data_IF_366162135450
#
_entry.id   IF_366162135450
#
_cell.length_a   1.000
_cell.length_b   1.000
_cell.length_c   1.000
_cell.angle_alpha   90.00
_cell.angle_beta   90.00
_cell.angle_gamma   90.00
#
_symmetry.space_group_name_H-M   'P 1'
#
loop_
_entity.id
_entity.type
_entity.pdbx_description
1 polymer ?
#
# COMPACT_ATOMS: atom_id res chain seq x y z
N UNK A 1 46.05 -46.22 40.09
CA UNK A 1 45.58 -44.42 39.90
C UNK A 1 45.90 -44.33 38.61
N UNK A 2 44.60 -44.16 37.75
CA UNK A 2 45.05 -43.86 36.10
C UNK A 2 44.57 -42.64 35.92
N UNK A 3 44.32 -41.76 36.28
CA UNK A 3 43.44 -40.52 36.27
C UNK A 3 44.27 -39.42 35.26
N UNK A 4 45.56 -39.22 35.41
CA UNK A 4 45.95 -37.81 34.93
C UNK A 4 46.46 -37.74 34.00
N UNK A 5 46.59 -38.99 32.97
CA UNK A 5 46.76 -38.86 31.81
C UNK A 5 45.84 -38.95 30.55
N UNK A 6 44.58 -39.74 31.18
CA UNK A 6 43.79 -39.60 30.16
C UNK A 6 42.99 -38.17 29.87
N UNK A 7 42.84 -37.28 31.10
CA UNK A 7 42.42 -36.26 30.95
C UNK A 7 43.64 -34.79 29.97
N UNK A 8 44.63 -35.76 29.56
CA UNK A 8 45.86 -34.83 29.07
C UNK A 8 45.90 -34.76 27.59
N UNK A 9 44.97 -36.31 27.06
CA UNK A 9 44.88 -36.20 25.65
C UNK A 9 43.43 -36.28 25.00
N UNK A 10 42.50 -35.98 26.33
CA UNK A 10 40.61 -36.26 25.78
C UNK A 10 39.96 -34.59 26.14
N UNK A 11 40.95 -34.02 27.40
CA UNK A 11 40.64 -32.48 27.06
C UNK A 11 40.84 -31.72 25.85
N UNK A 12 41.78 -31.90 24.83
CA UNK A 12 42.17 -30.98 23.91
C UNK A 12 40.96 -31.20 22.76
N UNK A 13 40.97 -32.43 22.28
CA UNK A 13 40.01 -33.70 21.49
C UNK A 13 38.39 -32.88 21.91
N UNK A 14 38.07 -32.78 23.19
CA UNK A 14 36.71 -31.85 23.47
C UNK A 14 36.78 -30.61 23.14
N UNK A 15 37.75 -30.07 23.87
CA UNK A 15 37.76 -28.96 23.18
C UNK A 15 37.77 -28.28 21.78
N UNK A 16 38.63 -28.97 20.76
CA UNK A 16 38.61 -28.66 19.58
C UNK A 16 36.56 -29.02 19.01
N UNK A 17 36.37 -30.58 19.36
CA UNK A 17 35.27 -30.33 19.13
C UNK A 17 33.98 -29.86 19.58
N UNK A 18 34.08 -29.03 20.64
CA UNK A 18 33.65 -28.03 21.28
C UNK A 18 33.12 -26.44 20.29
N UNK A 19 34.39 -26.24 19.52
CA UNK A 19 34.77 -25.38 18.79
C UNK A 19 34.22 -25.25 17.58
N UNK A 20 34.59 -26.70 16.73
CA UNK A 20 33.82 -27.31 15.72
C UNK A 20 32.57 -27.21 15.30
N UNK A 21 31.66 -27.42 16.66
CA UNK A 21 30.22 -27.81 16.97
C UNK A 21 29.86 -26.31 16.84
N UNK A 22 30.80 -24.89 17.53
CA UNK A 22 30.27 -23.45 17.92
C UNK A 22 30.08 -23.05 16.36
N UNK A 23 31.39 -23.53 15.87
CA UNK A 23 31.09 -22.60 14.71
C UNK A 23 30.20 -23.08 12.96
N UNK A 24 29.89 -24.55 13.27
CA UNK A 24 28.64 -25.43 12.38
C UNK A 24 27.98 -24.68 12.89
N UNK A 25 27.24 -24.67 14.31
CA UNK A 25 25.95 -23.60 14.75
C UNK A 25 25.73 -22.37 14.59
N UNK A 26 27.05 -20.94 14.65
CA UNK A 26 26.87 -20.09 14.02
C UNK A 26 26.76 -19.97 12.58
N UNK A 27 27.61 -20.84 11.72
CA UNK A 27 27.56 -20.83 10.03
C UNK A 27 25.85 -21.52 10.06
N UNK A 28 25.21 -21.97 10.24
CA UNK A 28 24.27 -22.61 10.64
C UNK A 28 22.78 -21.30 10.98
N UNK A 29 22.86 -20.42 11.95
CA UNK A 29 22.45 -19.62 12.27
C UNK A 29 22.78 -18.35 11.68
N UNK A 30 23.68 -17.95 10.87
CA UNK A 30 24.06 -16.73 9.52
C UNK A 30 22.93 -17.67 9.15
N UNK A 31 23.33 -18.54 8.55
CA UNK A 31 22.49 -19.08 7.10
C UNK A 31 20.80 -18.79 7.32
N UNK A 32 20.47 -19.12 8.40
CA UNK A 32 18.88 -19.44 8.45
C UNK A 32 18.11 -17.84 8.57
N UNK A 33 19.40 -17.07 9.28
CA UNK A 33 19.24 -15.60 9.07
C UNK A 33 19.52 -14.78 8.08
N UNK A 34 20.19 -15.05 6.88
CA UNK A 34 19.68 -14.86 5.91
C UNK A 34 18.51 -15.06 4.84
N UNK A 35 18.37 -16.27 4.96
CA UNK A 35 17.40 -16.78 4.70
C UNK A 35 16.04 -16.37 4.87
N UNK A 36 15.50 -15.90 6.39
CA UNK A 36 14.66 -15.17 7.18
C UNK A 36 14.47 -13.60 6.42
N UNK A 37 15.77 -13.04 6.54
CA UNK A 37 15.67 -11.56 5.69
C UNK A 37 15.42 -11.43 4.31
N UNK A 38 15.53 -12.21 3.50
CA UNK A 38 15.65 -12.46 2.31
C UNK A 38 14.39 -12.73 2.01
N UNK A 39 13.23 -13.45 2.73
CA UNK A 39 11.75 -13.54 2.55
C UNK A 39 11.43 -12.55 3.35
N UNK A 40 11.53 -11.56 3.99
CA UNK A 40 11.37 -10.43 4.65
C UNK A 40 11.22 -9.41 3.87
N UNK A 41 12.71 -9.14 3.48
CA UNK A 41 12.55 -8.20 1.84
C UNK A 41 11.85 -8.79 0.77
N UNK A 42 11.86 -10.03 0.67
CA UNK A 42 10.81 -10.01 -0.52
C UNK A 42 9.24 -9.96 -0.05
N UNK A 43 8.30 -10.23 1.02
CA UNK A 43 7.56 -10.18 1.49
C UNK A 43 6.93 -8.74 1.47
N UNK A 44 8.41 -7.35 2.25
CA UNK A 44 8.09 -6.13 2.20
C UNK A 44 7.58 -5.58 0.63
N UNK A 45 8.82 -5.96 -0.14
CA UNK A 45 8.44 -5.46 -1.69
C UNK A 45 6.92 -5.87 -2.35
N UNK A 46 6.89 -7.12 -1.84
CA UNK A 46 5.32 -7.15 -2.18
C UNK A 46 4.17 -6.33 -1.60
N UNK A 47 4.13 -6.31 -0.79
CA UNK A 47 3.36 -5.09 0.47
C UNK A 47 3.70 -3.95 -0.27
N UNK A 48 4.41 -3.42 -0.54
CA UNK A 48 5.22 -2.33 -0.82
C UNK A 48 3.84 -1.95 -2.03
N UNK A 49 4.39 -2.89 -3.38
CA UNK A 49 3.56 -3.00 -4.19
C UNK A 49 2.38 -2.90 -4.35
N UNK A 50 1.75 -3.79 -3.15
CA UNK A 50 0.17 -3.63 -2.93
C UNK A 50 -0.17 -2.67 -2.34
N UNK A 51 0.47 -1.78 -1.64
CA UNK A 51 -0.15 -0.61 -1.02
C UNK A 51 -0.44 0.53 -2.31
N UNK A 52 1.32 0.33 -3.50
CA UNK A 52 0.93 1.67 -4.36
C UNK A 52 0.01 1.31 -5.03
N UNK A 53 -0.35 -0.24 -5.59
CA UNK A 53 -1.62 -0.40 -6.18
C UNK A 53 -3.24 0.13 -5.54
N UNK A 54 -2.86 -0.26 -4.79
CA UNK A 54 -4.54 0.36 -3.41
C UNK A 54 -4.20 1.43 -3.83
N UNK A 55 -3.59 2.59 -3.55
CA UNK A 55 -3.27 4.27 -3.60
C UNK A 55 -3.76 4.60 -5.33
N UNK A 56 -3.15 4.01 -6.43
CA UNK A 56 -3.33 4.25 -7.87
C UNK A 56 -5.24 4.40 -7.59
N UNK A 57 -5.52 2.56 -7.45
CA UNK A 57 -7.34 2.11 -7.95
C UNK A 57 -8.11 3.09 -7.04
N UNK A 58 -7.51 3.45 -5.59
CA UNK A 58 -8.17 4.52 -5.14
C UNK A 58 -8.39 6.00 -5.61
N UNK A 59 -7.32 6.69 -6.00
CA UNK A 59 -7.29 8.17 -6.63
C UNK A 59 -7.95 7.92 -7.98
N UNK A 60 -7.48 6.53 -8.84
CA UNK A 60 -8.45 6.50 -9.87
C UNK A 60 -10.16 6.78 -10.20
N UNK A 61 -10.27 5.27 -9.01
CA UNK A 61 -11.91 5.63 -8.30
C UNK A 61 -12.51 6.79 -7.95
N UNK A 62 -11.90 7.31 -7.17
CA UNK A 62 -12.33 8.68 -6.63
C UNK A 62 -12.25 9.63 -7.91
N UNK A 63 -11.26 9.70 -8.53
CA UNK A 63 -11.39 10.67 -9.36
C UNK A 63 -13.04 10.45 -10.70
N UNK A 64 -13.03 9.39 -11.22
CA UNK A 64 -14.17 8.68 -11.80
C UNK A 64 -15.33 9.41 -11.08
N UNK A 65 -15.40 8.97 -9.53
CA UNK A 65 -16.33 8.77 -9.31
C UNK A 65 -16.73 10.45 -8.64
N UNK A 66 -15.21 11.35 -8.86
CA UNK A 66 -15.54 12.73 -8.84
C UNK A 66 -16.65 13.82 -10.00
N UNK A 67 -15.83 12.90 -11.32
CA UNK A 67 -16.50 13.63 -12.76
C UNK A 67 -17.77 12.65 -13.14
N UNK A 68 -18.39 11.79 -12.51
CA UNK A 68 -19.41 11.50 -11.90
C UNK A 68 -20.39 12.76 -11.56
N UNK A 69 -19.68 12.77 -9.96
CA UNK A 69 -20.63 13.69 -9.18
C UNK A 69 -20.37 15.30 -9.42
N UNK A 70 -19.87 15.43 -10.74
CA UNK A 70 -19.93 17.22 -11.57
C UNK A 70 -20.35 16.67 -12.13
N UNK A 71 -20.64 16.05 -12.86
CA UNK A 71 -21.65 15.69 -13.98
C UNK A 71 -23.00 15.82 -14.19
N UNK A 72 -23.60 14.79 -12.91
CA UNK A 72 -24.55 14.93 -12.19
C UNK A 72 -25.12 16.10 -11.45
N UNK A 73 -24.72 17.29 -11.34
CA UNK A 73 -24.32 18.47 -10.38
C UNK A 73 -25.89 18.81 -11.07
N UNK A 74 -26.75 19.73 -10.86
CA UNK A 74 -27.69 20.37 -11.51
C UNK A 74 -27.31 21.56 -12.12
N UNK A 75 -26.64 22.18 -11.62
CA UNK A 75 -25.90 23.57 -12.77
C UNK A 75 -25.42 22.88 -14.33
N UNK A 76 -24.65 21.88 -13.75
CA UNK A 76 -23.98 21.40 -15.40
C UNK A 76 -25.20 20.52 -16.07
N UNK A 77 -26.06 19.61 -15.43
CA UNK A 77 -27.44 19.63 -16.35
C UNK A 77 -28.21 20.65 -16.73
N UNK A 78 -28.48 21.23 -16.42
CA UNK A 78 -29.54 22.34 -16.88
C UNK A 78 -29.25 22.98 -17.58
N UNK A 79 -27.53 23.40 -17.54
CA UNK A 79 -26.50 24.41 -18.87
C UNK A 79 -26.47 23.64 -20.14
N UNK A 80 -26.00 22.01 -20.14
CA UNK A 80 -26.00 21.03 -21.19
C UNK A 80 -27.58 20.45 -21.43
N UNK A 81 -27.95 20.39 -21.33
CA UNK A 81 -29.36 19.48 -21.41
C UNK A 81 -30.54 20.38 -21.49
N UNK A 82 -30.96 21.06 -20.45
CA UNK A 82 -32.70 21.92 -20.78
C UNK A 82 -33.02 22.51 -21.57
N UNK A 83 -32.36 22.94 -22.93
CA UNK A 83 -32.50 23.70 -24.03
C UNK A 83 -32.96 22.58 -24.77
N UNK A 84 -32.40 21.38 -25.15
CA UNK A 84 -32.30 20.02 -26.02
C UNK A 84 -33.26 19.23 -25.62
N UNK A 85 -33.54 18.76 -24.34
CA UNK A 85 -34.59 17.90 -23.85
C UNK A 85 -35.74 18.93 -23.90
N UNK A 86 -35.95 20.17 -23.67
CA UNK A 86 -37.16 20.69 -23.90
C UNK A 86 -37.88 21.08 -24.86
N UNK A 87 -37.05 21.29 -25.88
CA UNK A 87 -37.20 21.05 -27.90
C UNK A 87 -37.39 19.33 -27.48
N UNK A 88 -37.09 18.56 -27.52
CA UNK A 88 -37.32 17.11 -27.61
C UNK A 88 -38.91 16.74 -27.12
N UNK A 89 -39.23 17.53 -25.70
CA UNK A 89 -40.33 17.03 -25.04
C UNK A 89 -41.36 17.78 -25.55
N UNK A 90 -41.29 18.87 -26.19
CA UNK A 90 -42.09 19.84 -27.48
C UNK A 90 -42.17 18.61 -28.28
N UNK A 91 -41.28 18.13 -29.64
CA UNK A 91 -41.29 17.44 -30.49
C UNK A 91 -41.85 15.95 -30.41
N UNK A 92 -41.90 15.21 -29.13
CA UNK A 92 -42.46 14.42 -28.46
C UNK A 92 -41.53 13.11 -29.00
N UNK A 93 -40.08 13.79 -29.23
CA UNK A 93 -38.85 12.74 -29.03
C UNK A 93 -38.24 12.82 -27.83
N UNK A 94 -39.00 12.99 -26.63
CA UNK A 94 -38.02 12.79 -25.48
C UNK A 94 -37.42 11.21 -24.89
N UNK A 95 -38.32 10.24 -25.38
CA UNK A 95 -37.42 9.30 -25.33
C UNK A 95 -36.30 8.67 -26.17
N UNK A 96 -36.32 9.23 -27.02
CA UNK A 96 -34.86 8.95 -28.11
C UNK A 96 -34.09 10.00 -27.61
N UNK A 97 -34.35 11.27 -27.44
CA UNK A 97 -33.13 11.90 -26.41
C UNK A 97 -32.72 11.08 -25.47
N UNK A 98 -33.18 11.34 -24.48
CA UNK A 98 -32.94 10.58 -23.10
C UNK A 98 -32.20 9.14 -23.57
N UNK A 99 -32.18 7.99 -23.98
CA UNK A 99 -32.13 7.00 -24.80
C UNK A 99 -30.12 7.43 -24.99
N UNK A 100 -30.51 8.37 -26.35
CA UNK A 100 -29.13 8.40 -26.97
C UNK A 100 -28.25 9.85 -26.40
N UNK A 101 -28.17 10.24 -25.52
CA UNK A 101 -27.96 11.34 -24.85
C UNK A 101 -27.18 11.22 -23.23
N UNK A 102 -28.67 11.09 -22.30
CA UNK A 102 -28.03 11.13 -20.85
C UNK A 102 -28.12 9.92 -20.45
N UNK A 103 -28.61 8.59 -21.65
CA UNK A 103 -28.72 7.54 -20.73
C UNK A 103 -27.00 6.87 -21.13
N UNK A 104 -26.58 7.23 -22.42
CA UNK A 104 -25.27 6.95 -23.32
C UNK A 104 -24.16 7.35 -22.44
N UNK A 105 -24.08 8.43 -21.77
CA UNK A 105 -23.17 9.06 -20.86
C UNK A 105 -23.08 8.99 -19.79
N UNK A 106 -24.65 8.86 -18.94
CA UNK A 106 -24.54 7.92 -17.47
C UNK A 106 -23.89 6.52 -17.62
N UNK A 107 -24.01 5.51 -18.91
CA UNK A 107 -23.28 4.23 -19.00
C UNK A 107 -22.11 4.00 -19.29
N UNK A 108 -21.71 5.68 -20.16
CA UNK A 108 -20.35 5.76 -20.04
C UNK A 108 -19.35 6.00 -18.75
N UNK A 109 -20.00 6.82 -17.65
CA UNK A 109 -19.49 7.02 -16.20
C UNK A 109 -19.47 6.05 -15.58
N UNK A 110 -20.71 5.24 -15.83
CA UNK A 110 -20.63 4.09 -14.76
C UNK A 110 -19.76 2.86 -15.55
N UNK A 111 -19.50 2.88 -16.58
CA UNK A 111 -17.98 2.04 -16.41
C UNK A 111 -16.91 2.26 -16.16
N UNK A 112 -16.59 3.45 -16.33
CA UNK A 112 -15.47 4.02 -15.97
C UNK A 112 -15.24 3.83 -14.30
N UNK A 113 -16.41 4.10 -13.28
CA UNK A 113 -16.21 3.74 -12.22
C UNK A 113 -16.14 1.96 -11.86
N UNK A 114 -16.90 1.33 -12.33
CA UNK A 114 -16.86 -0.38 -12.41
C UNK A 114 -15.36 -0.86 -12.74
N UNK A 115 -14.70 -0.08 -13.76
CA UNK A 115 -13.53 -0.64 -14.52
C UNK A 115 -12.61 -0.77 -13.56
N UNK A 116 -12.17 0.58 -12.57
CA UNK A 116 -11.70 0.53 -11.27
C UNK A 116 -12.02 -0.25 -10.27
N UNK A 117 -13.23 -0.40 -10.03
CA UNK A 117 -13.70 -1.94 -8.77
C UNK A 117 -13.41 -3.38 -9.64
N UNK A 118 -14.04 -3.81 -11.04
CA UNK A 118 -12.86 -4.58 -11.40
C UNK A 118 -11.79 -4.98 -11.15
N UNK A 119 -11.07 -3.91 -11.32
CA UNK A 119 -9.55 -3.81 -11.59
C UNK A 119 -9.29 -3.96 -9.87
N UNK A 120 -9.55 -3.78 -9.16
CA UNK A 120 -9.61 -3.81 -7.41
C UNK A 120 -9.80 -5.64 -6.82
N UNK A 121 -10.87 -5.50 -7.55
CA UNK A 121 -11.58 -7.39 -7.31
C UNK A 121 -10.53 -8.38 -7.90
N UNK A 122 -9.69 -7.77 -9.11
CA UNK A 122 -9.05 -8.80 -9.62
C UNK A 122 -7.86 -8.40 -9.24
N UNK A 123 -6.94 -7.57 -8.71
CA UNK A 123 -5.61 -7.58 -7.99
C UNK A 123 -5.97 -8.07 -6.40
N UNK A 124 -6.98 -7.69 -5.77
CA UNK A 124 -7.27 -8.25 -4.38
C UNK A 124 -8.04 -9.66 -4.43
N UNK A 125 -8.10 -10.17 -5.24
CA UNK A 125 -9.40 -11.45 -5.09
C UNK A 125 -10.29 -11.79 -4.74
N UNK A 126 -11.06 -9.80 -4.88
CA UNK A 126 -12.40 -10.00 -3.91
C UNK A 126 -13.56 -10.27 -5.12
N UNK A 127 -14.97 -10.77 -4.48
CA UNK A 127 -15.95 -10.91 -5.33
C UNK A 127 -16.62 -9.47 -5.61
N UNK A 128 -17.04 -9.50 -7.01
CA UNK A 128 -17.42 -8.17 -7.35
C UNK A 128 -18.80 -7.58 -7.14
N UNK A 129 -18.73 -6.41 -6.57
CA UNK A 129 -20.18 -6.13 -6.18
C UNK A 129 -21.31 -6.28 -7.36
N UNK A 130 -22.35 -5.43 -6.52
CA UNK A 130 -23.03 -5.53 -7.79
C UNK A 130 -23.13 -3.84 -8.50
N UNK A 131 -23.32 -3.94 -9.72
CA UNK A 131 -23.21 -3.07 -10.66
C UNK A 131 -23.81 -1.98 -9.93
N UNK A 132 -23.18 -0.83 -10.45
CA UNK A 132 -23.69 0.52 -10.14
C UNK A 132 -25.03 0.80 -11.02
N UNK A 133 -26.24 0.75 -10.49
CA UNK A 133 -27.66 1.04 -11.10
C UNK A 133 -28.15 2.08 -10.98
N UNK A 134 -28.15 3.18 -11.97
CA UNK A 134 -28.99 4.53 -11.39
C UNK A 134 -30.03 4.19 -12.39
N UNK A 135 -31.38 4.33 -12.10
CA UNK A 135 -32.77 4.33 -12.42
C UNK A 135 -32.48 6.03 -12.80
N UNK A 136 -33.73 6.06 -14.03
CA UNK A 136 -34.10 7.19 -14.64
C UNK A 136 -35.64 7.60 -13.82
N UNK A 137 -35.83 8.68 -13.72
CA UNK A 137 -36.90 8.95 -13.41
C UNK A 137 -38.21 8.71 -14.36
N UNK A 138 -39.10 8.55 -13.84
CA UNK A 138 -40.85 8.95 -14.66
C UNK A 138 -40.55 10.00 -15.70
N UNK A 139 -41.32 9.88 -16.93
CA UNK A 139 -41.24 11.01 -17.77
C UNK A 139 -41.98 12.51 -17.74
N UNK A 140 -41.40 13.44 -17.79
CA UNK A 140 -41.30 14.92 -17.63
C UNK A 140 -43.18 14.79 -17.94
N UNK A 141 -44.18 15.30 -16.73
CA UNK A 141 -45.42 15.91 -16.91
C UNK A 141 -45.48 17.19 -16.80
N UNK A 142 -45.36 17.99 -18.46
CA UNK A 142 -45.58 19.27 -18.82
C UNK A 142 -47.06 19.77 -18.35
N UNK A 143 -47.65 20.58 -17.53
CA UNK A 143 -48.86 21.04 -17.13
C UNK A 143 -48.96 22.56 -18.21
N UNK A 144 -49.39 22.43 -19.64
CA UNK A 144 -49.54 23.00 -20.65
C UNK A 144 -50.46 24.49 -20.18
N UNK A 145 -49.92 25.54 -20.55
CA UNK A 145 -51.19 26.71 -20.07
C UNK A 145 -52.24 26.48 -20.74
N UNK A 146 -53.37 26.88 -20.40
CA UNK A 146 -54.54 26.93 -21.76
C UNK A 146 -54.36 28.25 -22.28
N UNK A 147 -54.93 28.19 -23.25
CA UNK A 147 -54.80 29.19 -24.14
C UNK A 147 -56.01 30.57 -23.85
N UNK A 148 -55.74 31.89 -23.71
CA UNK A 148 -55.96 32.91 -23.18
C UNK A 148 -57.15 33.32 -24.43
N UNK A 149 -58.73 33.18 -23.87
CA UNK A 149 -60.24 32.96 -25.22
C UNK A 149 -59.80 34.94 -25.45
N UNK A 150 -60.19 35.28 -26.67
CA UNK A 150 -60.37 36.61 -27.07
C UNK A 150 -61.73 37.00 -26.71
N UNK A 151 -61.60 38.35 -26.13
CA UNK A 151 -63.48 38.87 -25.79
C UNK A 151 -63.55 39.65 -27.33
N UNK A 152 -65.14 39.83 -27.16
CA UNK A 152 -65.84 40.30 -28.72
C UNK A 152 -64.67 41.78 -28.97
N UNK A 153 -65.11 42.56 -28.09
CA UNK A 153 -64.10 43.59 -28.37
C UNK A 153 -62.28 43.72 -29.03
N UNK A 154 -61.61 42.47 -28.74
CA UNK A 154 -60.21 42.40 -28.81
C UNK A 154 -60.95 41.30 -30.60
N UNK A 155 -61.64 41.21 -30.77
CA UNK A 155 -61.86 40.30 -32.13
C UNK A 155 -62.33 42.04 -33.44
N UNK A 156 -62.90 42.54 -32.49
CA UNK A 156 -63.28 43.58 -33.39
C UNK A 156 -62.03 44.18 -34.12
N UNK A 157 -61.36 45.06 -32.32
CA UNK A 157 -59.91 45.88 -32.65
C UNK A 157 -58.89 45.23 -33.83
N UNK A 158 -58.61 43.76 -33.88
CA UNK A 158 -58.35 42.99 -34.70
C UNK A 158 -58.49 43.15 -36.52
N UNK A 159 -59.67 43.37 -36.69
CA UNK A 159 -60.30 43.68 -37.93
C UNK A 159 -59.58 45.03 -38.52
N UNK A 160 -59.20 45.96 -37.69
CA UNK A 160 -58.50 47.38 -37.93
C UNK A 160 -57.53 47.60 -37.81
N UNK A 161 -56.67 46.46 -36.71
CA UNK A 161 -55.27 46.29 -36.87
C UNK A 161 -54.48 45.43 -37.30
N UNK A 162 -55.13 44.95 -37.91
CA UNK A 162 -54.49 43.57 -38.98
C UNK A 162 -54.24 42.35 -38.03
N UNK A 163 -54.75 41.85 -36.93
CA UNK A 163 -54.70 40.94 -36.09
C UNK A 163 -53.56 41.47 -34.79
N UNK A 164 -53.24 42.55 -34.66
CA UNK A 164 -52.55 42.71 -33.46
C UNK A 164 -52.30 42.33 -32.02
N UNK A 165 -53.88 42.07 -31.59
CA UNK A 165 -54.26 41.38 -30.14
C UNK A 165 -53.97 39.74 -30.04
N UNK A 166 -54.24 39.12 -31.48
CA UNK A 166 -53.83 38.00 -31.68
C UNK A 166 -52.97 37.29 -31.68
N UNK A 167 -51.77 38.15 -32.77
CA UNK A 167 -50.52 37.88 -32.85
C UNK A 167 -49.76 37.99 -31.60
N UNK A 168 -50.29 38.88 -30.45
CA UNK A 168 -49.50 39.30 -29.48
C UNK A 168 -49.68 38.00 -28.07
N UNK A 169 -51.26 37.57 -28.21
CA UNK A 169 -51.78 36.38 -27.43
C UNK A 169 -50.97 35.34 -28.28
N UNK A 170 -50.59 35.15 -29.16
CA UNK A 170 -50.35 34.01 -29.55
C UNK A 170 -48.68 33.51 -29.32
N UNK A 171 -47.94 34.82 -29.43
CA UNK A 171 -46.34 35.15 -28.71
C UNK A 171 -46.65 34.76 -27.64
N UNK A 172 -47.27 35.47 -26.65
CA UNK A 172 -47.54 35.04 -25.14
C UNK A 172 -47.70 33.64 -24.91
N UNK A 173 -48.68 33.28 -25.71
CA UNK A 173 -48.55 31.95 -25.39
C UNK A 173 -47.84 30.57 -25.69
N UNK A 174 -47.02 30.92 -27.03
CA UNK A 174 -46.30 30.14 -27.06
C UNK A 174 -44.87 30.32 -26.21
N UNK A 175 -44.92 31.86 -25.49
CA UNK A 175 -43.46 31.37 -24.86
C UNK A 175 -44.01 31.46 -23.04
N UNK A 176 -45.44 31.04 -22.77
CA UNK A 176 -45.86 29.95 -21.45
C UNK A 176 -46.03 28.54 -21.88
N UNK A 177 -45.93 28.48 -22.92
CA UNK A 177 -46.12 26.72 -23.26
C UNK A 177 -44.17 26.22 -23.04
N UNK A 178 -43.35 27.31 -23.88
CA UNK A 178 -41.98 27.00 -23.66
C UNK A 178 -41.60 26.91 -21.92
N UNK A 179 -41.94 28.26 -21.46
CA UNK A 179 -41.90 28.10 -20.16
C UNK A 179 -41.74 26.89 -19.19
N UNK A 180 -43.43 26.38 -19.94
CA UNK A 180 -43.91 24.91 -19.17
C UNK A 180 -43.27 23.81 -19.45
N UNK A 181 -42.07 23.71 -20.48
CA UNK A 181 -41.48 22.60 -21.49
C UNK A 181 -40.40 22.57 -20.36
N UNK A 182 -39.93 23.97 -19.86
CA UNK A 182 -38.26 23.96 -19.39
C UNK A 182 -38.88 23.72 -18.32
N UNK A 183 -39.82 23.77 -17.66
CA UNK A 183 -40.18 23.85 -16.21
C UNK A 183 -40.06 22.43 -15.82
N UNK A 184 -40.84 21.47 -16.62
CA UNK A 184 -40.86 19.89 -16.59
C UNK A 184 -39.75 19.44 -16.79
N UNK A 185 -38.77 19.76 -17.92
CA UNK A 185 -37.52 19.55 -17.67
C UNK A 185 -36.55 19.69 -16.43
N UNK A 186 -36.64 21.12 -15.97
CA UNK A 186 -35.63 20.94 -14.75
C UNK A 186 -36.40 20.53 -13.76
N UNK A 187 -37.73 20.58 -13.37
CA UNK A 187 -37.88 19.18 -12.06
C UNK A 187 -37.24 17.73 -12.34
N UNK A 188 -37.62 17.27 -13.95
CA UNK A 188 -37.10 15.90 -14.20
C UNK A 188 -35.66 15.99 -13.62
N UNK A 189 -34.48 16.91 -14.09
CA UNK A 189 -33.01 16.54 -14.20
C UNK A 189 -32.85 16.90 -12.40
N UNK A 190 -33.67 17.39 -11.98
CA UNK A 190 -33.61 17.72 -10.78
C UNK A 190 -33.58 16.95 -9.65
N UNK A 191 -34.72 16.27 -10.17
CA UNK A 191 -34.58 14.42 -9.63
C UNK A 191 -33.70 13.42 -9.82
N UNK A 192 -33.65 13.74 -10.98
CA UNK A 192 -32.73 12.53 -11.61
C UNK A 192 -31.03 12.78 -10.78
N UNK A 193 -30.26 14.16 -10.79
CA UNK A 193 -29.78 14.51 -9.75
C UNK A 193 -29.69 14.00 -8.63
N UNK A 194 -30.69 14.15 -8.05
CA UNK A 194 -31.00 14.08 -6.64
C UNK A 194 -31.05 12.48 -6.44
N UNK A 195 -31.21 11.96 -7.08
CA UNK A 195 -31.47 10.19 -7.14
C UNK A 195 -30.35 9.68 -7.10
N UNK A 196 -29.86 9.80 -8.77
CA UNK A 196 -28.58 9.36 -9.47
C UNK A 196 -27.47 9.73 -7.94
N UNK A 197 -26.73 10.96 -7.38
CA UNK A 197 -26.09 11.26 -6.42
C UNK A 197 -25.87 10.74 -4.90
N UNK A 198 -27.72 10.19 -4.66
CA UNK A 198 -27.93 9.26 -3.24
C UNK A 198 -27.00 7.92 -3.75
N UNK A 199 -27.82 7.28 -4.74
CA UNK A 199 -27.10 6.31 -5.36
C UNK A 199 -25.60 5.92 -5.23
N UNK A 200 -25.38 6.55 -5.65
CA UNK A 200 -23.75 6.80 -6.44
C UNK A 200 -22.79 6.97 -4.81
N UNK A 201 -23.74 7.56 -3.79
CA UNK A 201 -22.62 7.98 -2.52
C UNK A 201 -22.86 6.46 -1.47
N UNK A 202 -24.20 5.97 -2.20
CA UNK A 202 -24.04 4.34 -1.23
C UNK A 202 -23.80 3.56 -2.07
N UNK A 203 -23.41 3.58 -3.05
CA UNK A 203 -22.23 2.51 -3.65
C UNK A 203 -21.03 2.73 -3.30
N UNK A 204 -20.31 3.97 -3.67
CA UNK A 204 -19.25 4.38 -2.80
C UNK A 204 -19.14 3.51 -1.69
N UNK A 205 -19.67 4.15 -0.60
CA UNK A 205 -19.64 3.35 0.90
C UNK A 205 -19.83 2.19 0.60
N UNK A 206 -20.36 1.51 -0.37
CA UNK A 206 -19.86 -0.38 -0.86
C UNK A 206 -18.75 -0.72 -1.18
N UNK A 207 -18.24 0.06 -1.81
CA UNK A 207 -16.37 -0.42 -2.87
C UNK A 207 -15.46 0.10 -2.31
N UNK A 208 -15.80 1.29 -1.12
CA UNK A 208 -14.56 1.14 -0.05
C UNK A 208 -14.07 0.63 0.68
N UNK A 209 -14.52 -0.86 0.78
CA UNK A 209 -13.43 -1.78 1.82
C UNK A 209 -13.17 -2.67 1.11
N UNK A 210 -13.56 -2.78 -0.49
CA UNK A 210 -13.29 -4.05 -1.06
C UNK A 210 -11.96 -3.35 -1.57
N UNK A 211 -11.73 -2.13 -2.41
CA UNK A 211 -10.32 -1.15 -2.52
C UNK A 211 -9.20 -1.10 -1.08
N UNK A 212 -9.10 -2.13 -0.62
CA UNK A 212 -8.02 -2.40 0.00
C UNK A 212 -7.13 -3.60 0.21
N UNK A 213 -5.91 -3.53 0.34
CA UNK A 213 -5.01 -4.49 0.51
C UNK A 213 -4.69 -5.33 1.58
N UNK A 214 -5.14 -6.48 1.55
CA UNK A 214 -4.92 -7.41 2.30
C UNK A 214 -3.33 -7.68 2.66
N UNK A 215 -2.95 -7.53 3.89
CA UNK A 215 -1.40 -7.57 4.14
C UNK A 215 -1.38 -9.09 4.04
N UNK A 216 -0.23 -9.72 3.04
CA UNK A 216 -0.13 -11.48 3.16
C UNK A 216 0.29 -11.64 4.89
N UNK A 217 -0.23 -12.63 5.32
CA UNK A 217 0.28 -13.50 6.08
C UNK A 217 1.39 -14.08 6.69
N UNK A 218 2.44 -13.56 7.35
CA UNK A 218 3.68 -14.66 7.60
C UNK A 218 3.67 -16.00 7.06
N UNK A 219 4.79 -16.97 6.26
CA UNK A 219 4.27 -17.75 6.01
C UNK A 219 4.74 -18.67 7.30
N UNK A 220 4.18 -20.18 7.35
CA UNK A 220 4.59 -20.81 8.40
C UNK A 220 6.19 -21.47 8.44
N UNK A 221 6.51 -21.87 7.40
CA UNK A 221 8.19 -21.58 7.07
C UNK A 221 9.06 -20.70 7.67
N UNK A 222 8.61 -19.68 7.61
CA UNK A 222 9.48 -18.43 8.22
C UNK A 222 9.28 -18.73 9.54
N UNK A 223 7.99 -18.49 9.97
CA UNK A 223 7.83 -18.33 11.68
C UNK A 223 8.58 -19.38 11.99
N UNK A 224 8.41 -20.75 12.07
CA UNK A 224 9.28 -22.48 11.91
C UNK A 224 10.80 -21.75 12.15
N UNK A 225 11.55 -21.29 11.06
CA UNK A 225 12.88 -20.77 10.79
C UNK A 225 13.14 -20.16 12.10
N UNK A 226 12.53 -19.33 12.37
CA UNK A 226 12.36 -17.87 13.45
C UNK A 226 12.65 -18.89 14.81
N UNK A 227 12.11 -19.30 15.01
CA UNK A 227 11.60 -20.51 16.40
C UNK A 227 12.86 -20.79 16.36
N UNK A 228 12.95 -21.65 15.17
CA UNK A 228 14.28 -22.81 15.16
C UNK A 228 15.98 -21.82 15.37
N UNK A 229 16.16 -20.57 14.82
CA UNK A 229 16.60 -19.72 15.06
C UNK A 229 17.26 -19.00 15.98
N UNK A 230 15.96 -19.36 17.07
CA UNK A 230 15.81 -18.59 18.73
C UNK A 230 16.58 -19.89 19.33
N UNK A 231 16.20 -21.11 19.47
CA UNK A 231 16.65 -21.92 19.70
C UNK A 231 18.29 -22.69 19.76
N UNK A 232 18.28 -22.00 18.07
CA UNK A 232 20.04 -21.87 17.86
C UNK A 232 20.59 -20.84 18.52
N UNK A 233 20.23 -19.42 18.61
CA UNK A 233 21.21 -18.67 19.68
C UNK A 233 20.76 -18.59 20.73
N UNK A 234 19.88 -19.31 21.62
CA UNK A 234 19.81 -19.43 22.98
C UNK A 234 20.75 -20.74 23.59
N UNK A 235 20.90 -21.73 21.95
CA UNK A 235 21.92 -23.26 22.62
C UNK A 235 23.09 -22.86 22.49
N UNK A 236 23.69 -21.71 21.17
CA UNK A 236 25.05 -20.82 21.63
C UNK A 236 25.70 -19.87 22.96
N UNK A 237 24.83 -19.05 23.31
CA UNK A 237 24.69 -18.47 24.22
C UNK A 237 25.08 -19.13 25.91
N UNK A 238 24.09 -20.66 25.73
CA UNK A 238 24.29 -21.39 26.62
C UNK A 238 25.86 -22.36 26.65
N UNK A 239 26.49 -22.40 25.41
CA UNK A 239 27.52 -23.13 25.25
C UNK A 239 28.95 -21.75 25.70
N UNK A 240 28.55 -20.81 25.09
CA UNK A 240 29.72 -19.55 25.79
C UNK A 240 29.96 -19.26 26.65
N UNK A 241 28.34 -19.57 27.36
CA UNK A 241 28.34 -19.65 29.19
C UNK A 241 28.75 -20.73 30.07
N UNK A 242 28.88 -22.07 29.13
CA UNK A 242 29.31 -23.38 29.40
C UNK A 242 30.95 -22.74 29.82
N UNK A 243 31.26 -23.33 31.18
CA UNK A 243 32.87 -23.22 31.96
C UNK A 243 33.74 -23.78 31.09
N UNK A 244 33.84 -24.64 30.19
CA UNK A 244 34.46 -25.09 29.16
C UNK A 244 35.63 -24.05 28.12
N UNK A 245 35.15 -22.64 28.07
CA UNK A 245 35.63 -22.00 27.37
C UNK A 245 36.73 -21.00 28.20
N UNK A 246 36.01 -21.08 29.06
CA UNK A 246 37.14 -20.30 29.98
C UNK A 246 38.25 -20.75 30.27
N UNK A 247 38.37 -22.22 30.69
CA UNK A 247 39.34 -22.81 30.90
C UNK A 247 40.57 -22.50 29.95
N UNK A 248 40.20 -22.08 28.48
CA UNK A 248 41.48 -21.93 27.83
C UNK A 248 41.85 -20.59 27.60
N UNK A 249 41.01 -19.40 28.41
CA UNK A 249 41.50 -18.48 28.68
C UNK A 249 42.85 -18.72 29.27
N UNK A 250 42.59 -18.83 30.64
CA UNK A 250 43.50 -19.22 31.65
C UNK A 250 44.58 -19.94 30.91
N UNK A 251 44.38 -20.80 30.57
CA UNK A 251 45.69 -22.04 29.71
C UNK A 251 46.37 -20.72 28.69
N UNK A 252 45.95 -20.38 28.05
CA UNK A 252 46.53 -19.28 27.45
C UNK A 252 47.57 -18.43 28.52
N UNK A 253 47.00 -17.70 29.09
CA UNK A 253 47.64 -16.23 29.73
C UNK A 253 48.66 -17.24 31.35
N UNK A 254 48.56 -18.41 31.53
CA UNK A 254 49.55 -19.36 31.41
C UNK A 254 51.07 -19.54 31.18
N UNK A 255 50.20 -19.96 29.76
CA UNK A 255 51.69 -20.27 29.17
C UNK A 255 52.56 -18.70 28.63
N UNK A 256 51.91 -17.72 28.36
CA UNK A 256 52.69 -16.20 28.39
C UNK A 256 53.38 -16.27 29.09
N UNK A 257 52.97 -16.34 30.60
CA UNK A 257 53.81 -15.56 32.38
C UNK A 257 54.70 -16.60 32.10
N UNK A 258 54.37 -17.89 31.74
CA UNK A 258 55.54 -18.76 31.82
C UNK A 258 56.92 -18.88 30.69
N UNK A 259 56.46 -18.14 29.72
CA UNK A 259 57.74 -18.08 28.95
C UNK A 259 58.42 -16.62 29.28
N UNK A 260 57.70 -15.77 29.43
CA UNK A 260 58.39 -14.45 29.80
C UNK A 260 59.40 -15.44 31.72
N UNK A 261 58.54 -15.63 32.23
CA UNK A 261 59.61 -16.25 33.43
C UNK A 261 60.67 -16.94 32.67
N UNK A 262 61.16 -17.87 31.61
CA UNK A 262 61.76 -18.51 31.55
C UNK A 262 62.60 -17.47 30.68
N UNK A 263 62.15 -16.83 29.77
CA UNK A 263 63.43 -15.68 29.42
C UNK A 263 63.80 -14.77 30.11
N UNK A 264 63.25 -14.26 31.42
CA UNK A 264 63.80 -13.50 32.53
C UNK A 264 65.03 -14.25 32.72
N UNK A 265 64.63 -15.50 33.52
CA UNK A 265 65.80 -16.56 34.22
C UNK A 265 66.76 -16.62 33.18
N UNK A 266 66.41 -17.01 31.51
CA UNK A 266 67.72 -16.67 30.94
C UNK A 266 68.40 -15.65 30.76
N UNK A 267 67.82 -14.45 30.22
CA UNK A 267 68.68 -13.07 30.65
C UNK A 267 69.31 -12.78 32.18
N UNK A 268 68.95 -13.56 32.92
CA UNK A 268 69.62 -13.59 34.38
C UNK A 268 70.58 -14.20 34.50
N UNK A 269 70.65 -15.52 33.50
CA UNK A 269 72.05 -16.23 33.39
C UNK A 269 73.06 -15.82 32.20
N UNK A 270 72.34 -15.32 31.26
CA UNK A 270 73.21 -14.58 30.30
C UNK A 270 74.60 -13.27 30.77
N UNK A 271 73.51 -12.75 31.78
CA UNK A 271 74.37 -11.70 32.41
C UNK A 271 75.22 -12.08 32.79
N UNK A 272 75.02 -13.07 34.15
CA UNK A 272 76.03 -13.70 34.59
C UNK A 272 77.40 -14.52 33.70
N UNK A 273 77.20 -14.93 32.35
CA UNK A 273 77.75 -15.45 31.91
C UNK A 273 79.19 -14.44 31.25
N UNK A 274 78.71 -13.76 31.26
CA UNK A 274 78.92 -12.45 30.63
C UNK A 274 79.89 -11.78 31.44
N UNK A 275 79.34 -11.42 32.83
CA UNK A 275 80.41 -11.03 33.86
C UNK A 275 81.09 -12.05 34.33
N UNK A 276 81.31 -13.52 34.15
CA UNK A 276 82.05 -14.39 34.42
C UNK A 276 82.98 -14.82 33.09
N UNK A 277 82.75 -14.15 32.21
CA UNK A 277 83.82 -14.34 31.51
C UNK A 277 85.11 -13.26 31.15
N UNK A 278 83.81 -11.87 31.59
CA UNK A 278 84.88 -10.47 31.72
C UNK A 278 85.99 -10.68 32.94
N UNK A 279 85.47 -11.68 33.93
CA UNK A 279 86.61 -12.12 35.09
C UNK A 279 87.99 -13.09 35.05
N UNK A 280 87.30 -13.88 34.25
CA UNK A 280 88.29 -14.60 33.62
C UNK A 280 89.27 -14.56 32.46
N UNK A 281 88.81 -13.22 31.73
CA UNK A 281 89.23 -12.66 30.66
C UNK A 281 90.93 -11.42 31.32
N UNK A 282 90.36 -10.54 32.33
CA UNK A 282 90.84 -9.97 33.07
C UNK A 282 92.26 -10.88 33.46
N UNK A 283 92.05 -12.02 34.54
CA UNK A 283 92.73 -12.66 34.97
C UNK A 283 93.73 -13.45 34.05
N UNK A 284 93.86 -13.66 32.88
CA UNK A 284 94.44 -14.14 32.03
C UNK A 284 95.75 -13.13 31.60
N UNK A 285 95.53 -11.56 31.78
CA UNK A 285 96.16 -10.80 31.00
C UNK A 285 96.84 -10.20 32.48
N UNK A 286 97.10 -10.24 33.24
CA UNK A 286 97.56 -9.51 34.76
C UNK A 286 99.22 -10.40 35.33
N UNK A 287 99.12 -11.45 34.60
CA UNK A 287 100.10 -12.55 34.97
C UNK A 287 101.66 -12.39 33.63
N UNK A 288 101.71 -11.53 32.98
CA UNK A 288 102.66 -11.35 31.91
C UNK A 288 103.45 -10.40 31.63
N UNK A 289 103.10 -9.69 33.10
CA UNK A 289 104.04 -8.18 33.04
C UNK A 289 104.73 -8.20 34.94
N UNK A 290 105.50 -8.91 35.04
CA UNK A 290 106.54 -9.04 36.26
C UNK A 290 107.09 -10.31 36.21
#
# INVERSE_FOLDING_TARGET
>A
MQKPETYRTRLPRVISIATQVQQTLQVKAQSIATEIKVAEDQRNAEIERGKQQEKLIKQGFKNSVTALQNWLSLSVLLKSYQYEAAQALQDSKFNSWEKSYLNSNLVSYQRAIEQWVKQACDEFSKSPPSRLSISLPNYPSAHLPSRKERNIGQRFSDLFTGGSHKRRLDSEYGTQVWQAYKNAIYNYLAKFSQEALYTLDRYENRVKPLISFPIPPESPEILDKRNYLKTLNDSLESLENSQFFKIESHRYKFRYLRQLVVFLIFLKYLGMFIVFSKKHWFEKYTKKCR
#
